data_IF_882393461128
#
_entry.id   IF_882393461128
#
_cell.length_a   1.000
_cell.length_b   1.000
_cell.length_c   1.000
_cell.angle_alpha   90.00
_cell.angle_beta   90.00
_cell.angle_gamma   90.00
#
_symmetry.space_group_name_H-M   'P 1'
#
loop_
_entity.id
_entity.type
_entity.pdbx_description
1 polymer ?
#
# COMPACT_ATOMS: atom_id res chain seq x y z
N UNK A 1 -19.71 -5.50 2.69
CA UNK A 1 -19.11 -4.81 2.77
C UNK A 1 -18.02 -4.33 2.93
N UNK A 2 -17.26 -3.83 1.97
CA UNK A 2 -15.88 -3.83 2.36
C UNK A 2 -15.82 -2.03 3.43
N UNK A 3 -15.02 -2.37 4.96
CA UNK A 3 -14.23 -1.32 5.62
C UNK A 3 -13.35 -0.95 4.88
N UNK A 4 -13.18 0.38 4.63
CA UNK A 4 -12.63 1.22 3.65
C UNK A 4 -11.59 1.74 5.08
N UNK A 5 -10.40 2.28 4.84
CA UNK A 5 -9.48 3.24 5.99
C UNK A 5 -9.78 4.55 5.91
N UNK A 6 -9.29 5.10 7.47
CA UNK A 6 -10.22 6.68 7.10
C UNK A 6 -9.79 7.12 6.10
N UNK A 7 -8.57 7.45 5.41
CA UNK A 7 -8.12 8.17 3.89
C UNK A 7 -9.15 8.30 2.79
N UNK A 8 -10.02 7.10 3.22
CA UNK A 8 -10.67 6.62 1.60
C UNK A 8 -12.43 7.01 1.86
N UNK A 9 -12.97 7.76 1.10
CA UNK A 9 -14.61 7.72 1.14
C UNK A 9 -14.87 7.72 -0.62
N UNK A 10 -15.99 6.67 -0.20
CA UNK A 10 -16.66 5.95 -1.59
C UNK A 10 -18.21 5.95 -1.60
N UNK A 11 -18.89 6.10 -2.27
CA UNK A 11 -20.50 6.66 -2.38
C UNK A 11 -21.46 5.29 -2.33
N UNK A 12 -20.55 4.09 -3.33
CA UNK A 12 -21.38 2.78 -3.80
C UNK A 12 -20.67 1.47 -3.04
N UNK A 13 -19.90 2.19 -1.63
CA UNK A 13 -19.12 1.10 -0.82
C UNK A 13 -19.98 -0.09 -0.51
N UNK A 14 -21.31 -0.59 -0.61
CA UNK A 14 -22.38 -1.65 -0.57
C UNK A 14 -21.75 -2.17 -1.32
N UNK A 15 -21.19 -2.19 -2.84
CA UNK A 15 -20.67 -2.80 -3.77
C UNK A 15 -19.60 -3.45 -3.44
N UNK A 16 -18.32 -3.29 -3.05
CA UNK A 16 -17.25 -3.63 -2.41
C UNK A 16 -17.43 -4.19 -1.39
N UNK A 17 -16.59 -5.72 -1.20
CA UNK A 17 -16.50 -7.31 -1.15
C UNK A 17 -15.04 -7.29 -0.53
N UNK A 18 -15.12 -7.97 0.62
CA UNK A 18 -13.17 -8.34 1.24
C UNK A 18 -13.22 -9.22 0.08
N UNK A 19 -12.44 -9.97 -0.52
CA UNK A 19 -12.29 -10.54 -1.59
C UNK A 19 -10.84 -10.99 -2.49
N UNK A 20 -10.07 -12.02 -3.14
CA UNK A 20 -9.13 -11.88 -4.13
C UNK A 20 -9.11 -12.20 -4.98
N UNK A 21 -8.16 -11.97 -6.03
CA UNK A 21 -8.20 -12.56 -7.26
C UNK A 21 -6.74 -12.74 -8.03
N UNK A 22 -6.58 -13.70 -8.61
CA UNK A 22 -5.39 -13.19 -8.79
C UNK A 22 -5.57 -12.71 -10.83
N UNK A 23 -4.86 -11.43 -10.93
CA UNK A 23 -4.72 -10.42 -11.93
C UNK A 23 -3.76 -11.12 -13.01
N UNK A 24 -2.48 -11.36 -12.70
CA UNK A 24 -1.46 -12.03 -14.10
C UNK A 24 -1.17 -13.01 -13.13
N UNK A 25 -0.65 -13.90 -14.41
CA UNK A 25 0.35 -15.10 -13.75
C UNK A 25 1.07 -15.22 -12.31
N UNK A 26 1.60 -13.53 -12.65
CA UNK A 26 2.68 -13.38 -11.22
C UNK A 26 1.68 -12.35 -10.46
N UNK A 27 0.62 -11.74 -9.99
CA UNK A 27 0.08 -11.23 -9.46
C UNK A 27 -1.34 -11.34 -8.49
N UNK A 28 -1.23 -11.20 -7.57
CA UNK A 28 -2.18 -11.43 -6.24
C UNK A 28 -2.98 -10.08 -6.25
N UNK A 29 -4.59 -9.73 -6.16
CA UNK A 29 -5.23 -8.57 -6.13
C UNK A 29 -6.01 -9.18 -4.88
N UNK A 30 -6.24 -8.06 -4.08
CA UNK A 30 -7.33 -8.38 -2.84
C UNK A 30 -7.75 -6.98 -2.55
N UNK A 31 -9.18 -6.76 -2.41
CA UNK A 31 -9.93 -6.00 -1.01
C UNK A 31 -10.16 -6.50 -0.40
N UNK A 32 -8.97 -5.50 0.55
CA UNK A 32 -8.70 -6.06 2.33
C UNK A 32 -9.80 -4.90 3.34
N UNK A 33 -10.30 -6.23 4.17
CA UNK A 33 -11.36 -4.87 5.24
C UNK A 33 -9.93 -4.03 6.19
N UNK A 34 -10.06 -3.15 6.50
CA UNK A 34 -8.83 -1.91 7.31
C UNK A 34 -8.91 -2.45 8.47
N UNK A 35 -9.57 -3.06 9.08
CA UNK A 35 -9.06 -3.91 10.42
C UNK A 35 -8.24 -5.38 10.31
N UNK A 36 -8.08 -5.24 9.23
CA UNK A 36 -7.35 -6.86 8.62
C UNK A 36 -6.15 -6.46 7.66
N UNK A 37 -6.07 -5.47 7.15
CA UNK A 37 -4.84 -4.95 6.39
C UNK A 37 -3.45 -5.01 7.49
N UNK A 38 -3.52 -4.86 9.06
CA UNK A 38 -2.06 -4.97 9.61
C UNK A 38 -1.60 -6.31 9.26
N UNK A 39 -2.83 -7.27 9.85
CA UNK A 39 -2.49 -8.75 9.87
C UNK A 39 -1.68 -9.19 8.84
N UNK A 40 -2.69 -9.17 7.27
CA UNK A 40 -2.24 -9.78 6.24
C UNK A 40 -0.80 -9.34 5.92
N UNK A 41 -0.20 -7.80 6.28
CA UNK A 41 1.23 -7.21 5.86
C UNK A 41 1.99 -8.23 7.10
N UNK A 42 1.41 -8.38 8.22
CA UNK A 42 2.37 -8.98 9.46
C UNK A 42 2.71 -10.64 8.58
N UNK A 43 1.81 -10.93 8.22
CA UNK A 43 1.32 -12.42 8.02
C UNK A 43 2.78 -12.69 6.53
N UNK A 44 2.71 -11.57 5.76
CA UNK A 44 3.86 -11.71 4.51
C UNK A 44 4.75 -11.90 5.09
N UNK A 45 5.20 -10.54 6.14
CA UNK A 45 6.93 -10.27 7.09
C UNK A 45 6.84 -11.81 7.68
N UNK A 46 6.42 -12.54 8.27
CA UNK A 46 6.39 -13.69 8.72
C UNK A 46 6.74 -14.82 7.98
N UNK A 47 6.36 -15.04 7.18
CA UNK A 47 6.86 -16.01 6.42
C UNK A 47 8.25 -16.17 5.48
N UNK A 48 8.24 -14.97 5.20
CA UNK A 48 9.87 -14.31 4.51
C UNK A 48 11.14 -14.50 5.21
N UNK A 49 11.83 -15.75 5.17
CA UNK A 49 13.29 -15.95 5.67
C UNK A 49 14.58 -15.33 5.04
N UNK A 50 14.36 -13.92 4.53
CA UNK A 50 15.01 -13.19 4.12
C UNK A 50 15.36 -11.64 4.32
N UNK A 51 16.58 -11.11 4.17
CA UNK A 51 16.36 -9.41 4.43
C UNK A 51 15.36 -9.31 3.54
N UNK A 52 14.65 -8.42 4.22
CA UNK A 52 13.44 -7.61 3.70
C UNK A 52 13.96 -5.91 3.28
N UNK A 53 12.98 -5.50 2.29
CA UNK A 53 13.17 -4.36 2.15
C UNK A 53 11.64 -3.33 2.24
N UNK A 54 11.42 -2.47 2.66
CA UNK A 54 10.61 -1.56 3.07
C UNK A 54 9.91 -0.38 1.95
N UNK A 55 8.90 -0.56 1.20
CA UNK A 55 8.88 0.25 0.61
C UNK A 55 7.65 1.72 0.83
N UNK A 56 8.24 3.24 0.35
CA UNK A 56 6.85 4.16 0.90
C UNK A 56 6.37 5.20 -0.20
N UNK A 57 5.52 5.01 -1.26
CA UNK A 57 5.46 5.71 -2.14
C UNK A 57 4.30 6.96 -1.52
N UNK A 58 4.82 8.43 -1.67
CA UNK A 58 4.56 9.92 -1.37
C UNK A 58 3.92 10.74 -2.35
N UNK A 59 2.84 10.94 -2.87
CA UNK A 59 2.42 11.71 -4.36
C UNK A 59 3.58 13.01 -3.81
N UNK A 60 4.58 13.74 -4.44
CA UNK A 60 4.74 14.96 -4.66
C UNK A 60 4.22 16.30 -4.18
N UNK A 61 4.63 16.95 -2.99
CA UNK A 61 3.66 18.42 -2.66
C UNK A 61 3.17 19.20 -3.73
N UNK A 62 2.39 19.76 -3.63
CA UNK A 62 2.43 20.86 -4.90
C UNK A 62 3.23 21.91 -5.27
N UNK A 63 3.96 22.23 -4.20
CA UNK A 63 5.27 22.88 -4.21
C UNK A 63 6.17 22.78 -5.37
N UNK A 64 6.55 21.38 -4.69
CA UNK A 64 7.87 20.57 -5.40
C UNK A 64 7.54 20.25 -7.08
N UNK A 65 6.03 20.04 -7.04
CA UNK A 65 5.45 19.59 -8.23
C UNK A 65 5.02 20.85 -9.38
N UNK A 66 5.36 21.94 -8.80
CA UNK A 66 5.46 23.53 -9.66
C UNK A 66 6.83 23.59 -10.28
N UNK A 67 8.05 23.09 -8.96
CA UNK A 67 9.58 22.90 -9.65
C UNK A 67 9.61 22.21 -10.72
N UNK A 68 9.02 20.82 -10.34
CA UNK A 68 9.42 20.00 -11.21
C UNK A 68 8.98 20.12 -13.00
N UNK A 69 7.51 20.53 -12.89
CA UNK A 69 7.14 20.91 -13.89
C UNK A 69 7.17 22.68 -14.37
N UNK A 70 8.03 22.87 -14.23
CA UNK A 70 7.91 24.50 -14.41
C UNK A 70 7.20 25.23 -14.23
N UNK A 71 6.24 25.03 -13.04
CA UNK A 71 5.16 25.59 -12.93
C UNK A 71 3.81 25.37 -14.17
N UNK A 72 3.96 24.69 -14.79
CA UNK A 72 2.92 23.69 -15.38
C UNK A 72 2.66 22.40 -15.29
N UNK A 73 1.71 22.16 -14.39
CA UNK A 73 1.66 20.61 -13.91
C UNK A 73 0.85 20.04 -15.21
N UNK A 74 1.49 18.98 -15.96
CA UNK A 74 0.95 18.43 -16.83
C UNK A 74 0.81 16.95 -16.22
N UNK A 75 1.50 16.61 -15.51
CA UNK A 75 1.76 14.75 -15.02
C UNK A 75 1.77 15.12 -13.17
N UNK A 76 1.35 14.15 -12.49
CA UNK A 76 1.47 14.06 -11.38
C UNK A 76 2.94 13.23 -10.89
N UNK A 77 3.89 13.12 -10.39
CA UNK A 77 4.84 12.62 -9.49
C UNK A 77 4.40 12.37 -7.97
N UNK A 78 5.44 10.90 -7.85
CA UNK A 78 5.14 10.49 -6.66
C UNK A 78 6.90 10.20 -6.19
N UNK A 79 7.36 10.21 -4.86
CA UNK A 79 8.39 10.42 -4.26
C UNK A 79 8.85 8.73 -3.99
N UNK A 80 9.52 8.08 -4.51
CA UNK A 80 9.74 6.67 -4.13
C UNK A 80 10.97 6.61 -3.20
N UNK A 81 10.18 5.82 -1.45
CA UNK A 81 11.58 5.72 -0.52
C UNK A 81 11.48 4.24 -0.32
N UNK A 82 12.67 3.90 0.35
CA UNK A 82 13.09 2.23 0.62
C UNK A 82 13.84 2.80 1.91
N UNK A 83 14.08 1.76 2.35
CA UNK A 83 14.64 1.11 3.71
C UNK A 83 15.22 -0.57 3.47
N UNK A 84 16.57 -0.89 3.21
CA UNK A 84 17.16 -1.77 2.64
C UNK A 84 17.36 -2.76 3.54
N UNK A 85 17.67 -4.15 3.58
CA UNK A 85 18.03 -5.05 4.46
C UNK A 85 17.42 -5.37 5.83
N UNK A 86 16.30 -5.21 6.00
CA UNK A 86 15.43 -4.91 7.47
C UNK A 86 15.46 -6.11 7.37
N UNK A 87 15.60 -6.83 8.60
CA UNK A 87 15.13 -7.90 9.47
C UNK A 87 13.76 -7.98 9.58
N UNK A 88 13.02 -9.33 10.22
CA UNK A 88 11.81 -9.55 10.14
C UNK A 88 11.35 -8.99 11.18
N UNK A 89 12.18 -9.13 12.17
CA UNK A 89 11.86 -7.81 13.30
C UNK A 89 11.49 -6.14 13.41
N UNK A 90 12.43 -5.88 12.38
CA UNK A 90 12.61 -4.39 11.89
C UNK A 90 11.25 -4.09 11.38
N UNK A 91 10.87 -4.60 9.74
CA UNK A 91 9.79 -4.93 9.62
C UNK A 91 8.36 -4.67 10.37
N UNK A 92 8.31 -5.71 11.36
CA UNK A 92 7.11 -6.02 12.16
C UNK A 92 7.57 -4.63 13.02
N UNK A 93 8.49 -4.09 13.60
CA UNK A 93 8.53 -2.61 14.70
C UNK A 93 8.26 -1.87 14.02
N UNK A 94 8.55 -1.53 12.67
CA UNK A 94 7.93 -0.73 11.86
C UNK A 94 6.81 -0.52 11.82
N UNK A 95 5.83 -1.58 11.53
CA UNK A 95 4.75 -1.70 11.14
C UNK A 95 3.68 -1.82 12.93
N UNK A 96 4.27 -1.56 13.61
CA UNK A 96 3.94 -1.67 15.16
C UNK A 96 3.69 -0.08 15.08
N UNK A 97 5.14 0.79 15.24
CA UNK A 97 5.25 2.31 15.52
C UNK A 97 4.28 3.34 14.28
N UNK A 98 4.62 3.27 13.23
CA UNK A 98 4.12 3.62 11.89
C UNK A 98 2.36 3.04 10.87
N UNK A 99 2.19 2.44 11.61
CA UNK A 99 0.92 1.23 10.92
C UNK A 99 -0.47 1.77 10.82
N UNK A 100 -0.77 2.65 12.02
CA UNK A 100 -1.98 3.34 11.95
C UNK A 100 -2.08 4.71 10.85
N UNK A 101 -0.61 5.08 11.02
CA UNK A 101 -0.32 5.97 9.53
C UNK A 101 -0.39 5.81 8.50
N UNK A 102 0.22 4.70 8.15
CA UNK A 102 0.48 4.10 6.83
C UNK A 102 -0.91 3.19 6.00
N UNK A 103 -1.62 2.57 7.35
CA UNK A 103 -2.47 2.29 6.81
C UNK A 103 -3.82 3.23 6.73
N UNK A 104 -3.74 3.78 6.93
CA UNK A 104 -5.39 4.89 6.90
C UNK A 104 -4.84 5.91 6.46
N UNK A 105 -3.66 6.08 5.41
CA UNK A 105 -3.31 7.33 4.55
C UNK A 105 -3.97 7.21 3.58
N UNK A 106 -5.05 7.94 2.73
CA UNK A 106 -5.30 7.47 1.62
C UNK A 106 -4.00 7.99 0.31
N UNK A 107 -3.41 8.76 0.78
CA UNK A 107 -2.33 9.19 -0.43
C UNK A 107 -1.09 8.63 -0.49
N UNK A 108 -0.62 7.64 0.48
CA UNK A 108 0.58 7.22 0.39
C UNK A 108 0.63 5.74 0.08
N UNK A 109 1.27 4.65 -1.20
CA UNK A 109 1.18 3.69 -0.68
C UNK A 109 2.62 2.86 -0.40
N UNK A 110 2.54 2.21 0.31
CA UNK A 110 3.77 1.33 1.31
C UNK A 110 3.51 -0.37 0.66
N UNK A 111 4.44 -0.98 0.77
CA UNK A 111 4.67 -2.22 1.46
C UNK A 111 6.56 -2.55 1.38
N UNK A 112 6.42 -4.37 1.42
CA UNK A 112 7.48 -4.86 1.70
C UNK A 112 7.45 -6.09 0.56
N UNK A 113 9.30 -5.95 0.42
CA UNK A 113 9.60 -7.01 -0.37
C UNK A 113 10.84 -7.81 0.07
N UNK A 114 11.09 -8.98 -0.27
CA UNK A 114 12.19 -10.23 -0.20
C UNK A 114 13.26 -10.07 -0.99
N UNK A 115 14.88 -9.85 -0.47
CA UNK A 115 16.07 -9.12 -1.32
C UNK A 115 16.47 -10.49 -2.53
N UNK A 116 15.84 -12.01 -1.94
CA UNK A 116 16.00 -12.89 -2.56
C UNK A 116 14.93 -13.50 -3.37
N UNK A 117 13.79 -13.83 -2.69
CA UNK A 117 12.88 -13.57 -3.70
C UNK A 117 11.89 -12.87 -5.13
N UNK A 118 12.37 -11.60 -4.65
CA UNK A 118 11.62 -10.50 -5.20
C UNK A 118 9.89 -10.74 -5.16
N UNK A 119 9.58 -11.27 -4.22
CA UNK A 119 8.28 -11.19 -3.96
C UNK A 119 7.97 -10.18 -3.38
N UNK A 120 6.86 -9.40 -3.23
CA UNK A 120 6.23 -7.92 -2.89
C UNK A 120 4.93 -7.68 -2.22
N UNK A 121 5.08 -7.24 -1.43
CA UNK A 121 3.18 -6.79 -0.71
C UNK A 121 3.11 -5.10 -0.67
N UNK A 122 1.98 -4.59 -1.23
CA UNK A 122 2.05 -3.79 -1.95
C UNK A 122 0.75 -3.27 -1.24
N UNK A 123 0.37 -2.24 -0.21
CA UNK A 123 -0.91 -1.24 -0.39
C UNK A 123 -1.35 -0.11 -0.78
N UNK A 124 -2.14 -0.24 -2.04
CA UNK A 124 -2.30 0.62 -3.46
C UNK A 124 -3.75 1.02 -2.78
N UNK A 125 -4.40 1.86 -3.47
CA UNK A 125 -5.49 2.48 -3.22
C UNK A 125 -6.49 2.11 -2.88
N UNK A 126 -7.13 2.85 -1.75
CA UNK A 126 -8.62 1.91 -1.59
C UNK A 126 -8.46 0.81 -1.08
N UNK A 127 -8.04 0.39 0.00
CA UNK A 127 -7.67 -1.05 0.46
C UNK A 127 -7.18 -2.34 -0.20
N UNK A 128 -6.91 -1.70 -1.85
CA UNK A 128 -6.09 -2.66 -2.81
C UNK A 128 -5.37 -2.97 -1.85
N UNK A 129 -4.96 -4.45 -1.84
CA UNK A 129 -3.51 -4.96 -1.38
C UNK A 129 -3.11 -5.87 -2.58
N UNK A 130 -1.92 -5.61 -3.05
CA UNK A 130 -1.46 -6.37 -4.05
C UNK A 130 0.24 -7.56 -3.65
N UNK A 131 0.11 -8.18 -4.63
CA UNK A 131 1.28 -9.64 -4.32
C UNK A 131 1.76 -9.95 -5.63
N UNK A 132 3.10 -9.40 -5.55
CA UNK A 132 3.89 -10.15 -6.85
C UNK A 132 4.52 -11.43 -6.11
N UNK A 133 4.65 -12.23 -7.36
CA UNK A 133 5.75 -13.22 -7.35
C UNK A 133 6.41 -13.93 -8.52
N UNK A 134 7.43 -14.10 -8.93
CA UNK A 134 7.67 -14.92 -9.58
C UNK A 134 7.06 -16.34 -9.55
N UNK A 135 6.62 -16.61 -8.19
CA UNK A 135 6.28 -18.26 -8.15
C UNK A 135 5.08 -17.90 -7.16
N UNK A 136 3.82 -17.09 -7.88
CA UNK A 136 2.58 -17.00 -7.40
C UNK A 136 1.64 -18.27 -6.92
N UNK A 137 2.22 -19.85 -6.90
CA UNK A 137 1.55 -20.96 -6.30
C UNK A 137 1.98 -21.06 -5.13
N UNK A 138 3.41 -20.16 -4.39
CA UNK A 138 3.48 -20.08 -3.20
C UNK A 138 2.68 -19.35 -2.53
N UNK A 139 1.65 -18.33 -2.44
CA UNK A 139 0.77 -17.58 -2.36
C UNK A 139 -0.52 -17.68 -2.58
N UNK A 140 -1.05 -19.06 -2.83
CA UNK A 140 -2.17 -19.59 -2.99
C UNK A 140 -3.21 -19.59 -1.96
N UNK A 141 -2.89 -20.38 -0.87
CA UNK A 141 -3.22 -20.05 0.67
C UNK A 141 -3.37 -19.28 1.40
N UNK A 142 -2.50 -18.03 0.91
CA UNK A 142 -1.65 -16.91 1.88
C UNK A 142 -3.27 -15.98 2.36
N UNK A 143 -4.40 -15.99 1.76
CA UNK A 143 -5.34 -15.43 2.21
C UNK A 143 -6.56 -16.32 2.88
N UNK A 144 -6.08 -17.80 2.71
CA UNK A 144 -7.01 -18.37 3.74
C UNK A 144 -7.03 -18.02 4.89
N UNK A 145 -6.03 -17.85 5.65
CA UNK A 145 -5.69 -17.72 7.62
C UNK A 145 -6.44 -16.37 7.71
N UNK A 146 -7.02 -15.49 6.72
CA UNK A 146 -7.48 -14.01 7.04
C UNK A 146 -9.12 -14.31 6.47
N UNK A 147 -9.16 -15.16 6.22
CA UNK A 147 -10.96 -15.55 5.63
C UNK A 147 -11.40 -14.73 4.19
N UNK A 148 -10.17 -14.41 3.46
CA UNK A 148 -10.25 -13.58 1.94
C UNK A 148 -10.36 -14.64 0.62
N UNK A 149 -11.87 -14.70 0.51
CA UNK A 149 -11.94 -15.33 -0.34
C UNK A 149 -11.72 -15.39 -1.73
N UNK A 150 -11.74 -16.48 -2.26
CA UNK A 150 -11.30 -16.03 -3.92
C UNK A 150 -12.43 -15.85 -4.89
N UNK A 151 -12.58 -14.83 -5.73
CA UNK A 151 -13.39 -14.66 -7.04
C UNK A 151 -12.45 -14.52 -7.97
N UNK A 152 -13.54 -14.95 -9.34
CA UNK A 152 -12.53 -14.53 -10.70
C UNK A 152 -13.22 -13.28 -11.02
N UNK A 153 -13.68 -12.50 -10.29
CA UNK A 153 -14.01 -10.94 -11.40
C UNK A 153 -13.54 -10.41 -9.63
N UNK A 154 -12.68 -9.59 -9.26
CA UNK A 154 -12.77 -8.83 -8.08
C UNK A 154 -13.26 -7.06 -8.85
N UNK A 155 -14.00 -6.80 -7.70
CA UNK A 155 -14.77 -5.50 -8.01
C UNK A 155 -13.81 -4.91 -7.21
N UNK A 156 -13.17 -3.49 -8.01
CA UNK A 156 -12.17 -2.39 -6.56
C UNK A 156 -13.17 -1.25 -6.72
N UNK A 157 -13.05 -0.20 -5.97
CA UNK A 157 -13.27 1.02 -5.69
C UNK A 157 -13.46 2.06 -6.91
N UNK A 158 -12.40 2.02 -7.57
CA UNK A 158 -12.87 3.15 -8.78
C UNK A 158 -14.06 2.09 -9.89
N UNK A 159 -14.06 0.73 -10.03
CA UNK A 159 -14.59 0.68 -10.66
C UNK A 159 -16.62 0.97 -10.10
N UNK A 160 -16.66 1.63 -9.43
CA UNK A 160 -17.70 2.32 -8.71
C UNK A 160 -17.61 3.65 -8.80
N UNK A 161 -16.48 4.46 -9.43
CA UNK A 161 -16.72 5.59 -9.41
C UNK A 161 -17.60 6.45 -10.71
N UNK A 162 -18.10 7.31 -10.22
CA UNK A 162 -18.61 8.05 -11.94
C UNK A 162 -18.45 9.99 -11.69
N UNK A 163 -19.03 10.48 -12.35
CA UNK A 163 -18.83 11.76 -12.44
C UNK A 163 -19.77 12.36 -11.30
N UNK A 164 -20.73 11.90 -10.64
CA UNK A 164 -21.18 12.33 -9.77
C UNK A 164 -21.28 11.60 -8.33
N UNK A 165 -20.17 11.18 -8.29
CA UNK A 165 -19.99 9.80 -7.54
C UNK A 165 -18.09 9.48 -7.53
N UNK A 166 -17.18 10.58 -7.07
CA UNK A 166 -15.95 9.63 -7.56
C UNK A 166 -15.51 9.50 -6.10
N UNK A 167 -14.35 8.84 -6.10
CA UNK A 167 -13.72 8.37 -5.00
C UNK A 167 -13.02 9.73 -4.35
N UNK A 168 -13.12 9.85 -2.96
CA UNK A 168 -12.18 10.76 -2.20
C UNK A 168 -11.23 10.33 -1.62
N UNK A 169 -9.94 10.69 -2.02
CA UNK A 169 -8.32 10.19 -0.60
C UNK A 169 -7.86 11.62 -0.01
N UNK A 170 -7.82 10.95 1.42
CA UNK A 170 -7.31 12.29 2.01
C UNK A 170 -6.08 11.73 2.95
N UNK A 171 -5.37 13.27 3.06
CA UNK A 171 -4.15 12.56 4.24
C UNK A 171 -4.85 12.63 5.83
N UNK A 172 -4.17 11.50 6.25
CA UNK A 172 -4.77 11.14 7.25
C UNK A 172 -3.49 11.99 8.35
N UNK A 173 -4.20 12.29 9.71
CA UNK A 173 -3.07 12.93 10.30
C UNK A 173 -3.72 12.34 11.62
N UNK A 174 -2.31 11.24 12.64
CA UNK A 174 -2.17 10.97 13.66
C UNK A 174 -0.95 11.21 14.89
N UNK A 175 -1.53 11.81 15.96
CA UNK A 175 -0.59 12.27 16.69
C UNK A 175 -0.08 13.92 16.52
N UNK A 176 -0.61 14.43 15.07
CA UNK A 176 0.36 16.00 14.61
C UNK A 176 1.30 15.17 13.81
N UNK A 177 1.00 13.86 12.86
CA UNK A 177 2.23 13.65 12.35
C UNK A 177 1.28 13.28 11.30
N UNK A 178 2.03 13.01 9.66
CA UNK A 178 0.94 12.68 8.47
C UNK A 178 2.03 11.80 7.78
N UNK A 179 2.48 10.66 6.91
CA UNK A 179 2.96 9.96 5.85
C UNK A 179 4.47 10.90 5.54
N UNK A 180 4.12 12.21 5.37
CA UNK A 180 4.84 12.78 5.25
C UNK A 180 5.87 13.14 5.88
N UNK A 181 6.09 13.08 7.33
CA UNK A 181 7.02 13.40 8.28
C UNK A 181 7.69 11.81 8.09
N UNK A 182 7.31 10.81 7.88
CA UNK A 182 8.05 9.34 7.70
C UNK A 182 9.45 9.74 7.04
N UNK A 183 10.11 10.11 6.25
CA UNK A 183 11.50 9.94 5.71
C UNK A 183 12.04 10.35 6.66
N UNK A 184 11.80 11.76 7.71
CA UNK A 184 12.14 12.35 8.67
C UNK A 184 12.41 11.27 9.86
N UNK A 185 11.35 10.55 10.22
CA UNK A 185 11.49 9.93 11.40
C UNK A 185 12.00 8.57 11.19
N UNK A 186 12.08 7.91 10.33
CA UNK A 186 12.41 6.42 9.33
C UNK A 186 14.00 6.83 9.35
N UNK A 187 14.80 8.46 9.12
CA UNK A 187 16.26 8.71 8.90
C UNK A 187 17.29 7.66 9.54
N UNK A 188 17.09 7.23 10.90
CA UNK A 188 17.93 6.76 11.61
C UNK A 188 17.65 5.32 11.01
N UNK A 189 16.63 4.69 10.61
CA UNK A 189 16.53 3.36 10.17
C UNK A 189 17.14 2.68 8.74
N UNK A 190 17.90 4.00 7.86
CA UNK A 190 18.08 4.06 6.66
C UNK A 190 17.38 4.26 5.25
N UNK A 191 16.22 5.05 5.89
CA UNK A 191 14.91 5.35 4.85
C UNK A 191 16.11 6.27 3.43
N UNK A 192 15.59 6.07 2.30
CA UNK A 192 16.47 7.30 1.17
C UNK A 192 15.46 7.55 0.11
N UNK A 193 14.94 8.12 -0.29
CA UNK A 193 14.64 8.47 -1.61
C UNK A 193 15.45 7.45 -2.99
N UNK A 194 14.83 6.89 -3.50
CA UNK A 194 15.70 6.15 -4.60
C UNK A 194 15.11 7.19 -5.93
N UNK A 195 14.08 7.55 -5.96
CA UNK A 195 13.70 7.93 -7.37
C UNK A 195 12.26 8.96 -7.48
N UNK A 196 11.87 10.09 -8.35
CA UNK A 196 10.94 10.39 -8.15
C UNK A 196 10.47 10.30 -9.93
N UNK A 197 9.44 9.62 -9.85
CA UNK A 197 8.84 9.48 -10.99
C UNK A 197 7.34 9.88 -11.32
N UNK A 198 6.77 9.33 -12.41
CA UNK A 198 5.04 9.74 -12.87
C UNK A 198 4.78 8.74 -12.18
N UNK A 199 3.41 9.47 -11.82
CA UNK A 199 2.30 8.21 -11.72
C UNK A 199 1.37 7.40 -12.24
#
# INVERSE_FOLDING_TARGET
MLNLVKGYQVSLVENLFESFTKLTEHHLMANVHAEKILEVFQHFIAIHDEPLFFILELPVTIDREKVIASNIIKELHKDVYYIDGCSREECLALLIRYGDLLINDGLSQFGFGGHKSHDEIMLDSYNVVTIYSKELSKFNDFFEPHNIQFVEELVTAWKTFSKTSPGISEIYESNGKTVYDLPRELADWGIYLAETRTE
#
